data_IF_067633578316
#
_entry.id   IF_067633578316
#
_cell.length_a   1.000
_cell.length_b   1.000
_cell.length_c   1.000
_cell.angle_alpha   90.00
_cell.angle_beta   90.00
_cell.angle_gamma   90.00
#
_symmetry.space_group_name_H-M   'P 1'
#
loop_
_entity.id
_entity.type
_entity.pdbx_description
1 polymer ?
#
# COMPACT_ATOMS: atom_id res chain seq x y z
N UNK A 1 6.87 2.76 -60.24
CA UNK A 1 7.95 3.12 -59.47
C UNK A 1 7.27 3.89 -58.86
N UNK A 2 8.27 3.80 -57.40
CA UNK A 2 7.66 4.15 -56.20
C UNK A 2 8.66 5.54 -55.82
N UNK A 3 7.94 6.45 -55.68
CA UNK A 3 8.75 7.79 -54.64
C UNK A 3 7.83 8.47 -53.46
N UNK A 4 8.34 8.72 -52.69
CA UNK A 4 7.90 9.02 -51.57
C UNK A 4 7.88 10.73 -51.28
N UNK A 5 6.78 11.01 -50.52
CA UNK A 5 6.94 12.02 -49.25
C UNK A 5 5.35 12.87 -49.02
N UNK A 6 5.71 12.06 -47.18
CA UNK A 6 5.39 13.58 -46.33
C UNK A 6 4.34 14.08 -46.50
N UNK A 7 3.57 13.92 -45.37
CA UNK A 7 2.31 15.24 -45.09
C UNK A 7 1.51 14.70 -43.81
N UNK A 8 2.10 14.92 -42.77
CA UNK A 8 1.08 15.65 -41.55
C UNK A 8 0.95 17.03 -41.37
N UNK A 9 0.05 17.59 -41.57
CA UNK A 9 -0.94 18.05 -40.49
C UNK A 9 -2.33 17.88 -40.63
N UNK A 10 -2.97 17.83 -39.12
CA UNK A 10 -4.25 18.48 -38.31
C UNK A 10 -4.91 17.94 -37.33
N UNK A 11 -4.63 18.89 -36.06
CA UNK A 11 -5.27 19.47 -35.57
C UNK A 11 -6.89 18.92 -35.29
N UNK A 12 -7.35 18.75 -34.19
CA UNK A 12 -8.95 18.46 -33.34
C UNK A 12 -9.31 19.95 -32.58
N UNK A 13 -9.71 20.54 -33.31
CA UNK A 13 -10.58 21.23 -32.63
C UNK A 13 -11.62 21.19 -32.61
N UNK A 14 -13.03 21.31 -32.00
CA UNK A 14 -14.25 21.40 -31.65
C UNK A 14 -14.95 20.61 -30.67
N UNK A 15 -15.52 20.87 -29.66
CA UNK A 15 -16.27 22.53 -29.28
C UNK A 15 -17.34 22.16 -29.03
N UNK A 16 -17.62 22.33 -27.56
CA UNK A 16 -19.03 22.59 -26.80
C UNK A 16 -20.60 21.42 -26.83
N UNK A 17 -20.40 20.94 -26.26
CA UNK A 17 -21.61 20.63 -25.47
C UNK A 17 -22.08 20.73 -24.39
N UNK A 18 -22.81 21.66 -23.25
CA UNK A 18 -23.11 20.97 -22.02
C UNK A 18 -23.83 19.77 -22.03
N UNK A 19 -23.68 18.82 -20.62
CA UNK A 19 -24.46 18.20 -20.39
C UNK A 19 -24.32 18.23 -18.71
N UNK A 20 -25.05 19.14 -18.49
CA UNK A 20 -25.33 19.47 -16.68
C UNK A 20 -26.07 17.98 -16.46
N UNK A 21 -24.98 16.87 -15.62
CA UNK A 21 -25.55 16.09 -14.87
C UNK A 21 -24.69 15.64 -13.58
N UNK A 22 -25.26 16.64 -12.69
CA UNK A 22 -24.96 16.57 -11.03
C UNK A 22 -24.96 15.10 -11.05
N UNK A 23 -23.66 14.56 -11.14
CA UNK A 23 -23.51 13.11 -10.63
C UNK A 23 -23.32 14.02 -9.00
N UNK A 24 -24.22 13.39 -7.96
CA UNK A 24 -23.72 13.60 -6.15
C UNK A 24 -22.58 12.85 -6.50
N UNK A 25 -21.46 14.03 -6.01
CA UNK A 25 -20.43 13.32 -5.47
C UNK A 25 -20.57 12.84 -3.83
N UNK A 26 -20.77 11.47 -4.00
CA UNK A 26 -20.34 11.16 -2.99
C UNK A 26 -19.39 11.33 -2.75
N UNK A 27 -18.61 12.12 -1.81
CA UNK A 27 -17.20 12.61 -1.56
C UNK A 27 -16.90 11.39 -0.51
N UNK A 28 -15.96 10.54 -1.13
CA UNK A 28 -15.22 9.92 -0.29
C UNK A 28 -13.73 11.09 0.52
N UNK A 29 -14.14 11.12 1.56
CA UNK A 29 -13.12 12.06 2.32
C UNK A 29 -12.31 10.89 2.47
N UNK A 30 -11.16 11.44 1.37
CA UNK A 30 -9.50 11.14 1.43
C UNK A 30 -9.41 11.91 2.89
N UNK A 31 -9.55 11.55 3.99
CA UNK A 31 -8.74 12.14 5.37
C UNK A 31 -7.27 11.85 4.61
N UNK A 32 -6.28 12.79 5.20
CA UNK A 32 -5.59 13.29 4.82
C UNK A 32 -4.47 12.61 5.58
N UNK A 33 -4.35 11.00 5.04
CA UNK A 33 -3.69 9.93 5.78
C UNK A 33 -2.37 9.95 5.65
N UNK A 34 -1.37 10.09 7.04
CA UNK A 34 -0.06 10.18 6.72
C UNK A 34 0.32 8.73 6.47
N UNK A 35 1.54 8.94 5.95
CA UNK A 35 2.43 7.31 5.14
C UNK A 35 3.83 7.74 6.07
N UNK A 36 4.05 6.57 6.14
CA UNK A 36 5.62 6.86 6.86
C UNK A 36 6.60 6.80 5.96
N UNK A 37 7.50 7.57 5.62
CA UNK A 37 8.46 7.12 4.92
C UNK A 37 9.40 5.82 4.76
N UNK A 38 9.75 5.84 3.60
CA UNK A 38 11.09 4.87 3.19
C UNK A 38 12.36 4.74 4.40
N UNK A 39 12.47 5.61 4.69
CA UNK A 39 13.98 5.80 6.03
C UNK A 39 13.02 5.69 7.22
N UNK A 40 12.15 5.59 7.37
CA UNK A 40 11.08 5.44 8.59
C UNK A 40 11.10 3.85 8.53
N UNK A 41 10.41 3.04 7.84
CA UNK A 41 10.27 1.73 7.59
C UNK A 41 11.64 1.04 7.65
N UNK A 42 12.75 1.90 7.29
CA UNK A 42 14.13 0.92 7.00
C UNK A 42 14.42 1.01 8.82
N UNK A 43 14.34 2.21 9.53
CA UNK A 43 14.55 2.56 11.17
C UNK A 43 14.11 1.14 11.72
N UNK A 44 12.46 1.03 11.59
CA UNK A 44 11.65 0.17 11.99
C UNK A 44 12.77 -1.35 11.74
N UNK A 45 12.97 -1.50 10.92
CA UNK A 45 13.81 -2.72 10.33
C UNK A 45 14.70 -2.88 10.97
N UNK A 46 15.73 -1.91 11.18
CA UNK A 46 17.00 -1.66 12.20
C UNK A 46 16.58 -1.95 13.85
N UNK A 47 15.74 -1.31 13.82
CA UNK A 47 14.70 -1.48 15.70
C UNK A 47 14.55 -3.14 15.78
N UNK A 48 14.12 -3.71 14.91
CA UNK A 48 13.48 -5.31 14.90
C UNK A 48 14.97 -5.76 15.00
N UNK A 49 16.07 -5.65 14.57
CA UNK A 49 16.86 -6.47 14.09
C UNK A 49 17.73 -6.15 15.47
N UNK A 50 17.97 -5.26 15.77
CA UNK A 50 18.89 -4.71 17.35
C UNK A 50 17.86 -5.16 18.45
N UNK A 51 16.47 -5.37 18.58
CA UNK A 51 16.06 -6.28 19.24
C UNK A 51 15.50 -8.00 18.94
N UNK A 52 16.40 -8.60 18.39
CA UNK A 52 16.05 -9.82 18.19
C UNK A 52 17.38 -9.92 17.37
N UNK A 53 17.57 -11.34 18.39
CA UNK A 53 19.33 -11.99 18.64
C UNK A 53 19.86 -12.99 16.68
N UNK A 54 18.40 -13.33 16.55
CA UNK A 54 18.47 -13.97 15.01
C UNK A 54 18.29 -13.35 13.85
N UNK A 55 18.08 -12.13 13.62
CA UNK A 55 17.80 -11.44 12.56
C UNK A 55 18.71 -10.95 11.89
N UNK A 56 18.94 -11.26 10.81
CA UNK A 56 19.56 -10.35 9.58
C UNK A 56 19.50 -9.01 9.37
N UNK A 57 20.62 -8.23 9.46
CA UNK A 57 20.67 -6.50 8.58
C UNK A 57 21.06 -6.52 7.44
N UNK A 58 19.73 -6.09 6.85
CA UNK A 58 20.40 -5.70 5.34
C UNK A 58 18.59 -5.35 4.52
N UNK A 59 18.81 -4.07 3.80
CA UNK A 59 17.87 -3.84 3.18
C UNK A 59 18.49 -4.54 1.30
N UNK A 60 17.01 -5.60 0.95
CA UNK A 60 17.37 -5.86 -0.43
C UNK A 60 17.32 -5.07 -1.36
N UNK A 61 16.14 -4.38 -1.08
CA UNK A 61 15.38 -3.40 -2.08
C UNK A 61 14.83 -2.58 -1.14
N UNK A 62 15.09 -0.81 -1.44
CA UNK A 62 14.08 0.40 -0.67
C UNK A 62 13.54 0.71 -1.81
N UNK A 63 13.37 0.42 -3.40
CA UNK A 63 12.66 0.70 -4.34
C UNK A 63 11.05 0.05 -4.01
N UNK A 64 11.64 -1.33 -3.61
CA UNK A 64 10.05 -2.32 -3.38
C UNK A 64 9.40 -1.48 -2.06
N UNK A 65 9.87 -1.04 -1.04
CA UNK A 65 9.77 -0.09 -0.29
C UNK A 65 8.46 1.11 -0.59
N UNK A 66 9.37 1.99 -1.45
CA UNK A 66 8.59 3.14 -2.60
C UNK A 66 7.19 2.50 -2.53
N UNK A 67 7.92 1.81 -3.95
CA UNK A 67 6.41 1.12 -4.38
C UNK A 67 6.02 0.53 -3.96
N UNK A 68 5.38 0.05 -2.83
CA UNK A 68 4.46 -0.10 -1.95
C UNK A 68 4.28 1.29 -1.53
N UNK A 69 4.47 1.95 -0.83
CA UNK A 69 4.02 2.95 -0.77
C UNK A 69 3.01 3.85 -1.45
N UNK A 70 3.97 4.02 -2.64
CA UNK A 70 3.56 4.61 -3.74
C UNK A 70 2.18 4.20 -4.04
N UNK A 71 1.60 2.74 -4.38
CA UNK A 71 0.54 2.12 -4.65
C UNK A 71 -0.60 2.29 -3.26
N UNK A 72 -0.34 2.80 -2.04
CA UNK A 72 -1.42 2.80 -1.05
C UNK A 72 -1.54 3.77 -1.36
N UNK A 73 -0.64 4.85 -1.02
CA UNK A 73 -0.90 6.72 -1.33
C UNK A 73 -1.88 6.60 -2.66
N UNK A 74 -1.46 6.57 -4.07
CA UNK A 74 -1.67 7.23 -5.55
C UNK A 74 -2.83 5.85 -6.12
N UNK A 75 -2.61 4.36 -5.73
CA UNK A 75 -3.40 3.45 -6.28
C UNK A 75 -2.58 3.31 -7.49
N UNK A 76 -3.05 1.88 -8.30
CA UNK A 76 -2.77 1.80 -9.73
C UNK A 76 -3.60 1.55 -10.43
N UNK A 77 -3.88 1.78 -11.85
CA UNK A 77 -5.03 1.30 -12.72
C UNK A 77 -6.34 2.32 -12.37
N UNK A 78 -6.53 3.28 -11.55
CA UNK A 78 -7.56 3.69 -11.22
C UNK A 78 -7.97 3.13 -9.81
N UNK A 79 -7.34 1.81 -9.66
CA UNK A 79 -7.48 0.66 -8.05
C UNK A 79 -6.87 1.92 -6.90
N UNK A 80 -7.59 3.12 -6.19
CA UNK A 80 -7.10 3.64 -4.92
C UNK A 80 -7.82 2.65 -3.54
N UNK A 81 -6.73 2.17 -2.95
CA UNK A 81 -7.31 1.79 -1.41
C UNK A 81 -8.06 3.30 -0.78
N UNK A 82 -9.19 2.50 -0.88
CA UNK A 82 -9.91 4.24 -0.29
C UNK A 82 -9.67 4.17 1.34
N UNK A 83 -10.22 3.10 2.44
CA UNK A 83 -10.12 2.97 3.32
C UNK A 83 -8.60 2.91 3.84
N UNK A 84 -8.18 3.43 5.24
CA UNK A 84 -7.28 3.18 6.25
C UNK A 84 -7.05 1.56 6.19
N UNK A 85 -7.72 1.00 6.61
CA UNK A 85 -7.43 -0.82 6.39
C UNK A 85 -7.12 -1.59 5.24
N UNK A 86 -8.03 -0.67 3.87
CA UNK A 86 -7.29 -1.41 2.65
C UNK A 86 -5.88 -0.53 2.38
N UNK A 87 -5.86 0.25 3.01
CA UNK A 87 -4.44 0.36 2.96
C UNK A 87 -3.27 -0.06 3.77
N UNK A 88 -3.57 0.01 4.83
CA UNK A 88 -2.66 -1.29 5.56
C UNK A 88 -2.58 -2.13 5.27
N UNK A 89 -3.65 -3.12 4.90
CA UNK A 89 -3.87 -4.57 4.29
C UNK A 89 -2.54 -4.90 2.94
N UNK A 90 -2.95 -3.42 2.32
CA UNK A 90 -2.13 -3.93 0.80
C UNK A 90 -0.47 -3.04 1.40
N UNK A 91 -0.19 -2.55 2.63
CA UNK A 91 0.91 -1.89 2.38
C UNK A 91 1.67 -3.50 3.35
N UNK A 92 0.67 -4.14 4.37
CA UNK A 92 1.24 -5.26 4.69
C UNK A 92 1.59 -6.25 3.37
N UNK A 93 0.91 -6.67 2.58
CA UNK A 93 0.79 -7.73 1.75
C UNK A 93 2.34 -7.81 0.62
N UNK A 94 2.10 -6.01 0.50
CA UNK A 94 3.78 -5.90 -0.39
C UNK A 94 4.88 -6.28 0.24
N UNK A 95 5.12 -5.27 1.59
CA UNK A 95 6.49 -5.01 2.12
C UNK A 95 6.20 -6.81 2.50
N UNK A 96 5.99 -7.83 2.71
CA UNK A 96 5.51 -9.20 2.94
C UNK A 96 5.87 -10.48 2.07
N UNK A 97 5.44 -9.79 0.72
CA UNK A 97 5.73 -10.49 -0.61
C UNK A 97 6.47 -10.09 -1.20
N UNK A 98 6.87 -8.77 -1.51
CA UNK A 98 8.31 -8.35 -2.00
C UNK A 98 9.65 -8.46 -1.43
N UNK A 99 9.53 -9.01 -0.06
CA UNK A 99 10.41 -9.03 0.75
C UNK A 99 12.16 -8.16 0.83
N UNK A 100 11.35 -6.51 1.09
CA UNK A 100 12.64 -5.89 0.65
C UNK A 100 13.86 -5.85 1.32
N UNK A 101 13.52 -6.83 2.65
CA UNK A 101 14.63 -7.02 4.01
C UNK A 101 15.07 -8.28 3.56
N UNK A 102 16.58 -8.50 4.08
CA UNK A 102 17.46 -9.73 4.00
C UNK A 102 16.73 -10.67 4.89
N UNK A 103 16.26 -10.34 6.00
CA UNK A 103 15.28 -10.99 7.15
C UNK A 103 14.82 -10.13 8.18
N UNK A 104 13.24 -10.67 8.60
CA UNK A 104 12.79 -9.82 9.14
C UNK A 104 11.38 -9.10 8.66
N UNK A 105 11.16 -9.47 7.36
CA UNK A 105 10.42 -8.83 6.62
C UNK A 105 8.91 -8.92 7.27
N UNK A 106 8.14 -9.96 7.99
CA UNK A 106 6.88 -10.10 8.39
C UNK A 106 6.35 -9.14 9.32
N UNK A 107 8.12 -9.05 10.60
CA UNK A 107 8.11 -8.24 11.34
C UNK A 107 7.99 -6.70 11.00
N UNK A 108 9.13 -6.69 10.15
CA UNK A 108 8.81 -5.16 9.46
C UNK A 108 7.48 -4.72 9.41
N UNK A 109 7.05 -5.56 8.19
CA UNK A 109 5.40 -5.50 7.77
C UNK A 109 4.65 -4.81 8.66
N UNK A 110 4.42 -6.01 9.93
CA UNK A 110 3.51 -5.53 10.98
C UNK A 110 3.83 -4.23 11.95
N UNK A 111 5.37 -4.27 12.02
CA UNK A 111 5.27 -2.83 12.84
C UNK A 111 5.03 -1.59 11.59
N UNK A 112 5.04 -1.50 10.46
CA UNK A 112 4.96 -0.55 9.57
C UNK A 112 3.73 -0.33 9.39
N UNK A 113 2.87 -1.43 9.89
CA UNK A 113 1.29 -1.27 10.11
C UNK A 113 0.82 -0.67 10.88
N UNK A 114 1.11 -0.75 12.23
CA UNK A 114 1.36 -0.81 13.27
C UNK A 114 1.41 1.34 13.75
N UNK A 115 2.72 1.24 13.40
CA UNK A 115 2.89 2.73 12.55
C UNK A 115 2.20 3.40 12.28
N UNK A 116 1.50 3.08 10.95
CA UNK A 116 0.45 3.85 9.74
C UNK A 116 -0.53 3.99 11.01
N UNK A 117 -1.02 2.84 11.42
CA UNK A 117 -2.72 3.22 12.14
C UNK A 117 -2.22 4.16 13.21
N UNK A 118 -0.86 4.31 14.19
CA UNK A 118 -0.65 5.15 15.49
C UNK A 118 -0.65 6.89 14.61
N UNK A 119 0.26 7.25 13.45
CA UNK A 119 0.17 8.22 12.87
C UNK A 119 -0.79 8.64 12.35
N UNK A 120 -1.95 7.67 12.30
CA UNK A 120 -3.47 8.34 11.84
C UNK A 120 -4.18 8.31 12.93
N UNK A 121 -3.56 8.32 13.78
CA UNK A 121 -5.01 8.23 15.39
C UNK A 121 -5.74 7.00 15.51
N UNK A 122 -5.04 5.90 15.15
CA UNK A 122 -5.96 4.35 15.31
C UNK A 122 -4.56 3.87 16.40
N UNK A 123 -5.24 2.83 17.13
CA UNK A 123 -4.59 1.79 17.77
C UNK A 123 -4.86 0.54 17.49
N UNK A 124 -3.69 -0.03 16.82
CA UNK A 124 -4.25 -1.91 15.81
C UNK A 124 -3.76 -2.58 17.11
N UNK A 125 -4.80 -3.64 17.41
CA UNK A 125 -4.73 -4.16 18.79
C UNK A 125 -5.28 -5.40 17.71
N UNK A 126 -3.77 -6.00 17.82
CA UNK A 126 -4.09 -7.91 17.02
C UNK A 126 -3.75 -8.82 17.79
N UNK A 127 -3.90 -10.01 17.32
CA UNK A 127 -4.16 -11.27 18.42
C UNK A 127 -3.06 -12.39 17.20
N UNK A 128 -3.00 -13.32 17.91
CA UNK A 128 -2.35 -14.46 17.16
C UNK A 128 -2.66 -14.72 15.62
N UNK A 129 -3.41 -14.71 15.19
CA UNK A 129 -4.67 -14.93 14.22
C UNK A 129 -3.31 -13.80 13.16
N UNK A 130 -3.01 -12.52 13.04
CA UNK A 130 -2.13 -11.58 12.20
C UNK A 130 -1.26 -12.48 11.51
N UNK A 131 -0.45 -13.57 12.73
CA UNK A 131 0.75 -14.19 12.31
C UNK A 131 0.78 -15.20 11.11
N UNK A 132 -0.70 -15.82 11.41
CA UNK A 132 -1.26 -16.89 10.35
C UNK A 132 -1.65 -16.12 8.50
N UNK A 133 -2.16 -14.75 8.75
CA UNK A 133 -2.32 -14.04 8.10
C UNK A 133 -0.64 -13.68 7.23
N UNK A 134 -0.23 -13.05 7.75
CA UNK A 134 1.55 -12.86 7.65
C UNK A 134 2.13 -13.91 6.74
N UNK A 135 1.43 -15.27 7.23
CA UNK A 135 2.36 -16.92 6.58
C UNK A 135 1.60 -16.55 5.36
N UNK A 136 0.10 -16.43 4.80
CA UNK A 136 -0.13 -16.49 3.92
C UNK A 136 0.14 -15.27 3.05
N UNK A 137 0.75 -14.43 3.61
CA UNK A 137 1.45 -13.67 2.60
C UNK A 137 2.25 -13.53 1.99
N UNK A 138 3.31 -14.04 2.50
CA UNK A 138 4.47 -14.43 2.38
C UNK A 138 4.49 -15.91 1.45
N UNK A 139 3.35 -16.73 1.12
CA UNK A 139 3.61 -17.99 0.86
C UNK A 139 2.90 -17.55 -1.00
N UNK A 140 2.06 -15.90 -1.05
CA UNK A 140 1.36 -15.91 -2.13
C UNK A 140 0.49 -16.29 -2.53
N UNK A 141 -0.72 -17.24 -0.94
CA UNK A 141 -1.92 -17.62 -1.03
C UNK A 141 -3.03 -16.96 -1.58
N UNK A 142 -2.98 -17.47 -2.64
CA UNK A 142 -4.93 -16.71 -3.40
C UNK A 142 -5.68 -16.63 -2.60
N UNK A 143 -5.62 -17.26 -2.32
CA UNK A 143 -7.26 -18.01 -1.13
C UNK A 143 -7.31 -16.98 0.06
N UNK A 144 -6.26 -15.71 -0.08
CA UNK A 144 -6.29 -14.94 1.01
C UNK A 144 -7.04 -14.01 0.66
N UNK A 145 -8.48 -13.91 0.35
CA UNK A 145 -9.83 -12.55 -0.15
C UNK A 145 -9.19 -10.93 1.03
N UNK A 146 -8.69 -10.27 0.03
CA UNK A 146 -8.26 -9.12 0.88
C UNK A 146 -9.22 -8.49 1.34
N UNK A 147 -10.80 -8.75 0.84
CA UNK A 147 -12.00 -8.54 1.44
C UNK A 147 -11.99 -8.90 3.59
N UNK A 148 -11.36 -9.99 3.54
CA UNK A 148 -11.35 -10.98 4.83
C UNK A 148 -9.85 -9.84 5.53
N UNK A 149 -9.10 -10.05 4.95
CA UNK A 149 -7.75 -9.24 5.20
C UNK A 149 -8.49 -8.10 6.21
N UNK A 150 -9.29 -7.06 5.12
CA UNK A 150 -9.98 -5.98 5.49
C UNK A 150 -11.01 -6.02 7.00
N UNK A 151 -11.75 -6.90 7.06
CA UNK A 151 -12.24 -7.09 8.16
C UNK A 151 -11.82 -7.12 8.95
N UNK A 152 -10.80 -8.34 9.28
CA UNK A 152 -9.65 -8.48 10.48
C UNK A 152 -9.26 -7.23 11.07
N UNK A 153 -8.60 -6.55 9.82
CA UNK A 153 -8.21 -5.14 10.35
C UNK A 153 -8.79 -4.03 10.88
N UNK A 154 -10.31 -3.88 10.47
CA UNK A 154 -11.06 -2.87 10.85
C UNK A 154 -11.36 -3.56 12.08
N UNK A 155 -11.81 -4.73 12.58
CA UNK A 155 -12.22 -5.52 13.90
C UNK A 155 -11.02 -5.38 14.66
N UNK A 156 -9.39 -5.03 14.58
CA UNK A 156 -8.83 -4.68 15.22
C UNK A 156 -8.11 -3.45 15.56
N UNK A 157 -8.53 -2.55 14.62
CA UNK A 157 -8.47 -0.77 14.21
C UNK A 157 -9.40 -0.32 15.81
N UNK A 158 -8.93 0.48 16.41
CA UNK A 158 -9.30 1.57 17.24
C UNK A 158 -9.67 2.78 16.92
N UNK A 159 -10.28 3.62 16.81
CA UNK A 159 -9.91 5.51 17.25
C UNK A 159 -9.38 5.55 18.20
N UNK A 160 -8.57 6.36 18.45
CA UNK A 160 -8.34 6.77 19.12
C UNK A 160 -8.88 8.22 19.92
#
# INVERSE_FOLDING_TARGET
MFDAAIGCPRQWRFGSETVNQEREKVGGVTDDLVYPSVELIVEIHDQIVAEGDITESGVRSEDAIASALQYVSEGFFGEVPETIHQKAVHLMRLLVSDHPFVDGNKRTALRTVVVFYMINGYTFDYGDEVRALLHRFATGDTTVDVGTAVIYFRACARRN
#
